data_IF_595975307610
#
_entry.id   IF_595975307610
#
_cell.length_a   1.000
_cell.length_b   1.000
_cell.length_c   1.000
_cell.angle_alpha   90.00
_cell.angle_beta   90.00
_cell.angle_gamma   90.00
#
_symmetry.space_group_name_H-M   'P 1'
#
loop_
_entity.id
_entity.type
_entity.pdbx_description
1 polymer ?
#
# COMPACT_ATOMS: atom_id res chain seq x y z
N UNK A 1 -22.44 -5.26 8.65
CA UNK A 1 -21.02 -4.61 9.64
C UNK A 1 -19.85 -5.01 9.04
N UNK A 2 -19.22 -4.40 9.04
CA UNK A 2 -17.79 -4.12 8.12
C UNK A 2 -16.70 -5.19 9.43
N UNK A 3 -16.51 -6.13 8.88
CA UNK A 3 -15.74 -6.94 9.71
C UNK A 3 -14.29 -5.97 9.62
N UNK A 4 -13.84 -5.62 11.03
CA UNK A 4 -12.15 -4.81 10.75
C UNK A 4 -12.19 -3.62 10.76
N UNK A 5 -13.11 -2.86 10.91
CA UNK A 5 -12.93 -1.66 10.20
C UNK A 5 -11.55 -0.95 10.74
N UNK A 6 -10.74 -0.17 9.51
CA UNK A 6 -10.08 1.20 9.59
C UNK A 6 -10.29 2.24 8.46
N UNK A 7 -9.71 3.14 8.31
CA UNK A 7 -9.25 4.27 7.25
C UNK A 7 -8.50 3.91 6.91
N UNK A 8 -7.81 3.83 5.34
CA UNK A 8 -6.95 4.37 4.16
C UNK A 8 -6.68 5.74 4.30
N UNK A 9 -5.63 6.17 4.93
CA UNK A 9 -5.00 7.69 4.66
C UNK A 9 -4.54 7.57 3.20
N UNK A 10 -3.76 6.91 2.92
CA UNK A 10 -3.07 6.88 1.61
C UNK A 10 -2.25 5.70 0.90
N UNK A 11 -2.60 5.20 -0.18
CA UNK A 11 -2.41 3.81 -1.00
C UNK A 11 -2.02 4.03 -2.26
N UNK A 12 -1.16 3.37 -2.84
CA UNK A 12 -0.66 2.78 -3.77
C UNK A 12 -1.00 1.82 -4.50
N UNK A 13 -1.23 0.83 -5.51
CA UNK A 13 -1.09 -0.27 -6.37
C UNK A 13 -0.48 -0.69 -6.97
N UNK A 14 0.92 -1.07 -7.08
CA UNK A 14 1.57 -0.94 -8.19
C UNK A 14 1.89 -2.83 -9.00
N UNK A 15 2.61 -3.15 -10.06
CA UNK A 15 1.91 -4.10 -10.91
C UNK A 15 2.38 -5.46 -9.80
N UNK A 16 3.80 -5.40 -8.65
CA UNK A 16 4.19 -6.33 -7.90
C UNK A 16 3.53 -6.36 -6.57
N UNK A 17 3.89 -4.54 -6.46
CA UNK A 17 3.53 -4.46 -4.56
C UNK A 17 2.35 -3.55 -4.27
N UNK A 18 2.26 -3.14 -2.94
CA UNK A 18 1.50 -1.93 -2.42
C UNK A 18 1.64 -1.57 -1.21
N UNK A 19 1.72 -0.02 -1.29
CA UNK A 19 2.06 0.89 -0.20
C UNK A 19 0.75 1.25 1.03
N UNK A 20 0.61 1.49 1.83
CA UNK A 20 -0.80 2.17 1.84
C UNK A 20 -0.68 2.48 3.81
N UNK A 21 -1.08 3.25 4.36
CA UNK A 21 -1.28 3.94 5.62
C UNK A 21 -3.01 3.89 6.05
N UNK A 22 -2.46 3.32 7.42
CA UNK A 22 -3.63 2.99 7.75
C UNK A 22 -3.75 3.44 9.34
N UNK A 23 -4.89 4.38 9.54
CA UNK A 23 -5.27 4.67 11.34
C UNK A 23 -6.60 3.43 11.45
N UNK A 24 -6.03 3.06 12.91
CA UNK A 24 -7.19 1.92 13.27
C UNK A 24 -7.50 2.32 14.19
N UNK A 25 -8.74 1.75 14.90
CA UNK A 25 -9.77 2.54 15.78
C UNK A 25 -9.17 2.65 16.35
N UNK A 26 -9.46 3.40 17.52
CA UNK A 26 -9.16 3.53 19.71
C UNK A 26 -8.77 2.27 19.71
N UNK A 27 -8.16 1.08 20.78
CA UNK A 27 -7.87 0.43 21.09
C UNK A 27 -7.54 -0.92 20.23
N UNK A 28 -7.54 -0.58 18.77
CA UNK A 28 -7.49 -1.83 18.40
C UNK A 28 -6.01 -1.24 17.59
N UNK A 29 -4.98 -2.62 17.69
CA UNK A 29 -3.34 -2.64 17.03
C UNK A 29 -3.23 -3.91 16.27
N UNK A 30 -4.82 -4.55 15.46
CA UNK A 30 -4.56 -5.45 14.91
C UNK A 30 -4.62 -5.24 13.28
N UNK A 31 -3.38 -4.72 13.03
CA UNK A 31 -3.41 -4.82 11.77
C UNK A 31 -2.76 -6.25 10.87
N UNK A 32 -2.29 -6.80 11.55
CA UNK A 32 -1.60 -8.66 11.38
C UNK A 32 -3.15 -9.39 10.39
N UNK A 33 -4.67 -9.08 11.20
CA UNK A 33 -5.48 -10.06 10.75
C UNK A 33 -6.18 -9.07 10.12
N UNK A 34 -6.15 -7.85 9.46
CA UNK A 34 -6.66 -7.22 8.15
C UNK A 34 -5.73 -7.04 7.17
N UNK A 35 -4.72 -7.59 7.62
CA UNK A 35 -3.90 -7.43 6.05
C UNK A 35 -3.65 -9.54 5.72
N UNK A 36 -3.60 -10.14 6.82
CA UNK A 36 -4.33 -11.56 6.57
C UNK A 36 -5.71 -11.96 6.18
N UNK A 37 -6.72 -11.01 6.52
CA UNK A 37 -7.86 -10.97 5.61
C UNK A 37 -7.66 -10.75 4.24
N UNK A 38 -7.10 -9.18 4.01
CA UNK A 38 -6.91 -8.92 2.58
C UNK A 38 -6.47 -9.81 1.77
N UNK A 39 -5.17 -9.94 2.18
CA UNK A 39 -4.06 -11.36 1.31
C UNK A 39 -5.35 -12.76 1.03
N UNK A 40 -5.99 -13.08 2.17
CA UNK A 40 -6.75 -14.43 1.49
C UNK A 40 -7.83 -14.07 1.06
N UNK A 41 -8.35 -13.11 1.00
CA UNK A 41 -9.66 -12.75 0.06
C UNK A 41 -8.90 -12.74 -1.55
N UNK A 42 -7.95 -11.99 -1.53
CA UNK A 42 -7.05 -11.37 -2.91
C UNK A 42 -7.14 -12.62 -3.58
N UNK A 43 -6.26 -13.57 -2.98
CA UNK A 43 -5.70 -15.36 -3.29
C UNK A 43 -6.89 -16.03 -3.59
N UNK A 44 -7.84 -16.22 -2.82
CA UNK A 44 -9.17 -16.95 -2.96
C UNK A 44 -10.01 -16.14 -4.79
N UNK A 45 -9.25 -15.11 -4.89
CA UNK A 45 -9.98 -14.72 -6.34
C UNK A 45 -9.47 -15.39 -7.80
N UNK A 46 -8.37 -15.25 -7.10
CA UNK A 46 -6.96 -15.84 -8.21
C UNK A 46 -6.87 -17.76 -8.48
N UNK A 47 -7.00 -18.03 -9.71
CA UNK A 47 -6.59 -18.99 -9.84
C UNK A 47 -5.15 -19.53 -9.49
N UNK A 48 -5.66 -21.01 -9.09
CA UNK A 48 -4.26 -21.48 -8.43
C UNK A 48 -2.89 -21.97 -9.82
N UNK A 49 -2.23 -20.85 -10.18
CA UNK A 49 -1.05 -21.37 -10.76
C UNK A 49 0.39 -21.16 -10.38
N UNK A 50 0.82 -20.76 -9.16
CA UNK A 50 1.98 -21.20 -8.90
C UNK A 50 2.57 -22.28 -8.50
N UNK A 51 3.91 -22.04 -8.52
CA UNK A 51 4.63 -23.42 -8.14
C UNK A 51 5.05 -23.33 -6.87
N UNK A 52 4.89 -24.12 -6.14
CA UNK A 52 4.95 -24.08 -4.58
C UNK A 52 6.07 -25.42 -4.59
N UNK A 53 6.32 -25.49 -2.96
CA UNK A 53 7.13 -26.22 -2.53
C UNK A 53 6.24 -27.24 -1.48
N UNK A 54 6.57 -28.16 -1.18
CA UNK A 54 5.62 -29.44 -0.78
C UNK A 54 4.91 -29.00 0.56
N UNK A 55 6.23 -28.03 1.60
CA UNK A 55 6.01 -27.49 2.65
C UNK A 55 4.71 -26.30 2.45
N UNK A 56 5.20 -25.55 1.33
CA UNK A 56 4.01 -24.73 1.41
C UNK A 56 2.43 -25.24 1.06
N UNK A 57 2.62 -26.17 0.26
CA UNK A 57 1.34 -26.77 0.30
C UNK A 57 0.77 -27.42 1.07
N UNK A 58 1.56 -28.21 1.61
CA UNK A 58 0.85 -28.89 3.28
C UNK A 58 0.80 -27.67 4.34
N UNK A 59 0.67 -26.61 3.73
CA UNK A 59 0.38 -25.08 4.76
C UNK A 59 -0.95 -24.45 4.17
N UNK A 60 -1.08 -24.89 2.73
CA UNK A 60 -2.33 -24.09 2.54
C UNK A 60 -1.52 -22.66 1.98
N UNK A 61 -0.47 -22.18 1.80
CA UNK A 61 0.25 -20.91 1.50
C UNK A 61 -0.18 -20.99 -0.58
N UNK A 62 -0.48 -19.47 -0.74
CA UNK A 62 -0.27 -19.16 -1.80
C UNK A 62 1.14 -18.42 -2.48
N UNK A 63 0.92 -18.76 -3.36
CA UNK A 63 2.71 -18.07 -3.95
C UNK A 63 2.90 -17.05 -4.64
N UNK A 64 1.70 -16.11 -4.08
CA UNK A 64 1.64 -14.88 -5.23
C UNK A 64 2.19 -13.42 -4.06
N UNK A 65 2.00 -14.01 -2.66
CA UNK A 65 2.07 -12.96 -1.70
C UNK A 65 3.74 -12.99 -0.70
N UNK A 66 4.42 -11.79 -0.79
CA UNK A 66 5.85 -12.28 -0.18
C UNK A 66 5.46 -12.58 0.99
N UNK A 67 6.08 -13.82 2.04
CA UNK A 67 5.83 -13.88 3.82
C UNK A 67 6.25 -12.39 4.58
N UNK A 68 5.19 -11.93 5.63
CA UNK A 68 5.09 -11.09 6.60
C UNK A 68 4.67 -9.51 5.34
N UNK A 69 4.91 -8.68 6.23
CA UNK A 69 5.22 -7.48 5.17
C UNK A 69 6.27 -6.59 6.17
N UNK A 70 6.41 -4.96 5.15
CA UNK A 70 7.15 -4.06 6.52
C UNK A 70 6.11 -2.83 6.88
N UNK A 71 6.36 -2.78 8.46
CA UNK A 71 5.47 -1.95 8.58
C UNK A 71 6.75 -1.20 9.57
N UNK A 72 5.82 0.30 9.69
CA UNK A 72 6.27 1.32 10.17
C UNK A 72 5.36 1.92 11.20
N UNK A 73 5.40 2.97 12.23
CA UNK A 73 4.44 3.91 13.24
C UNK A 73 4.76 4.82 12.91
N UNK A 74 3.44 5.53 11.87
CA UNK A 74 3.43 7.17 12.04
C UNK A 74 3.49 7.77 13.10
N UNK A 75 4.93 8.93 13.63
CA UNK A 75 4.83 9.40 15.01
C UNK A 75 4.07 10.64 15.06
N UNK A 76 4.31 11.23 14.18
CA UNK A 76 3.90 12.58 13.59
C UNK A 76 3.20 12.96 12.45
N UNK A 77 2.98 14.15 12.04
CA UNK A 77 2.21 14.87 11.51
C UNK A 77 3.42 15.09 10.04
N UNK A 78 4.65 15.10 10.35
CA UNK A 78 5.51 15.37 8.99
C UNK A 78 5.89 14.02 8.50
N UNK A 79 5.98 13.13 9.80
CA UNK A 79 6.16 11.53 9.62
C UNK A 79 5.18 11.35 8.49
N UNK A 80 3.70 11.78 8.50
CA UNK A 80 2.52 11.22 8.26
C UNK A 80 2.84 11.39 6.20
N UNK A 81 2.50 13.31 6.67
CA UNK A 81 3.06 13.70 4.95
C UNK A 81 4.07 12.64 3.91
N UNK A 82 5.00 13.20 4.51
CA UNK A 82 6.39 12.16 3.45
C UNK A 82 5.87 11.23 3.36
N UNK A 83 5.49 9.86 4.40
CA UNK A 83 5.23 9.06 3.97
C UNK A 83 3.67 8.94 2.89
N UNK A 84 2.79 10.12 3.08
CA UNK A 84 1.79 9.96 1.72
C UNK A 84 2.10 10.40 0.69
N UNK A 85 3.07 11.51 0.36
CA UNK A 85 4.02 11.67 -0.75
C UNK A 85 4.81 10.92 -1.17
N UNK A 86 5.34 9.99 -0.31
CA UNK A 86 6.38 8.96 -0.93
C UNK A 86 5.38 7.73 -1.33
N UNK A 87 4.31 7.45 -1.12
CA UNK A 87 3.31 6.50 -1.75
C UNK A 87 2.74 7.17 -2.99
N UNK A 88 2.69 8.17 -3.12
CA UNK A 88 1.76 9.00 -4.36
C UNK A 88 3.28 8.79 -5.31
N UNK A 89 3.97 9.09 -5.06
CA UNK A 89 5.43 9.13 -5.73
C UNK A 89 5.87 8.11 -6.30
N UNK A 90 5.37 6.83 -5.94
CA UNK A 90 6.25 5.65 -6.09
C UNK A 90 5.58 5.22 -7.18
N UNK A 91 4.83 4.90 -8.58
CA UNK A 91 4.64 4.71 -9.67
C UNK A 91 5.55 5.68 -10.24
N UNK A 92 5.53 6.71 -9.91
CA UNK A 92 7.18 7.65 -10.94
C UNK A 92 8.46 6.92 -10.61
N UNK A 93 8.56 6.34 -9.41
CA UNK A 93 9.73 6.05 -8.57
C UNK A 93 10.19 5.25 -9.21
N UNK A 94 9.36 3.93 -9.56
CA UNK A 94 9.38 2.68 -10.11
C UNK A 94 9.01 2.91 -11.69
N UNK A 95 9.59 4.10 -12.26
CA UNK A 95 9.26 4.18 -13.80
C UNK A 95 8.01 3.91 -14.75
N UNK A 96 7.29 3.59 -13.77
CA UNK A 96 5.36 2.84 -14.53
C UNK A 96 4.90 4.39 -15.36
N UNK A 97 5.19 5.74 -14.98
CA UNK A 97 4.73 6.85 -15.69
C UNK A 97 5.18 7.40 -15.27
N UNK A 98 5.32 8.82 -16.31
CA UNK A 98 6.23 10.23 -16.30
C UNK A 98 5.41 10.87 -14.83
N UNK A 99 4.44 11.22 -14.62
CA UNK A 99 3.66 12.01 -14.22
C UNK A 99 2.50 10.79 -12.92
N UNK A 100 2.44 11.79 -11.95
CA UNK A 100 1.85 10.95 -11.09
C UNK A 100 0.56 10.87 -10.90
N UNK A 101 -0.25 11.71 -11.84
CA UNK A 101 -1.46 11.90 -12.23
C UNK A 101 -2.11 10.68 -13.22
N UNK A 102 -0.96 10.38 -13.98
CA UNK A 102 -0.94 9.35 -14.69
C UNK A 102 -1.26 7.81 -14.28
N UNK A 103 -1.13 7.56 -13.19
CA UNK A 103 -1.26 6.69 -12.36
C UNK A 103 -2.61 6.45 -11.26
N UNK A 104 -3.72 5.28 -12.13
CA UNK A 104 -5.29 5.27 -11.71
C UNK A 104 -5.13 4.49 -10.08
N UNK A 105 -4.02 3.78 -9.78
CA UNK A 105 -4.10 3.01 -8.95
C UNK A 105 -3.68 3.19 -7.83
N UNK A 106 -4.26 4.48 -7.62
CA UNK A 106 -3.75 5.51 -6.19
C UNK A 106 -4.49 6.01 -5.05
N UNK A 107 -4.79 6.53 -4.26
CA UNK A 107 -5.36 7.51 -3.58
C UNK A 107 -5.11 8.89 -4.08
N UNK A 108 -4.04 9.01 -4.84
CA UNK A 108 -3.59 10.45 -5.47
C UNK A 108 -4.52 11.14 -5.72
N UNK A 109 -5.58 10.81 -6.40
CA UNK A 109 -6.83 11.80 -7.47
C UNK A 109 -7.43 12.08 -5.99
N UNK A 110 -8.10 11.10 -5.00
CA UNK A 110 -8.67 11.76 -3.85
C UNK A 110 -8.08 12.91 -3.26
N UNK A 111 -7.02 13.27 -3.06
CA UNK A 111 -6.10 14.29 -2.52
C UNK A 111 -6.38 15.60 -3.43
N UNK A 112 -5.69 15.41 -4.89
CA UNK A 112 -6.17 16.15 -6.07
C UNK A 112 -7.34 16.68 -5.92
N UNK A 113 -8.61 16.15 -5.71
CA UNK A 113 -10.03 16.77 -5.77
C UNK A 113 -10.19 17.16 -4.53
N UNK A 114 -9.59 16.90 -3.65
CA UNK A 114 -9.37 17.96 -2.57
C UNK A 114 -8.59 19.04 -2.25
N UNK A 115 -8.07 19.03 -3.53
CA UNK A 115 -7.04 20.56 -3.62
C UNK A 115 -6.29 20.26 -2.31
N UNK A 116 -5.53 18.95 -1.99
CA UNK A 116 -4.23 18.82 -1.24
C UNK A 116 -2.79 18.99 -2.18
N UNK A 117 -3.17 18.33 -3.65
CA UNK A 117 -2.16 18.19 -4.46
C UNK A 117 -2.59 19.14 -5.52
N UNK A 118 -1.70 19.88 -6.50
CA UNK A 118 -2.44 20.20 -7.40
C UNK A 118 -1.76 18.75 -8.93
N UNK A 119 -2.59 19.38 -9.90
CA UNK A 119 -2.36 18.00 -11.00
C UNK A 119 -1.36 17.84 -11.41
N UNK A 120 -0.18 19.05 -11.66
CA UNK A 120 1.04 18.89 -12.25
C UNK A 120 1.90 18.47 -10.50
N UNK A 121 1.62 18.08 -9.57
CA UNK A 121 2.33 17.94 -8.39
C UNK A 121 3.47 16.77 -8.39
N UNK A 122 4.60 16.95 -8.11
CA UNK A 122 6.00 16.82 -7.80
C UNK A 122 6.51 16.21 -6.89
N UNK A 123 7.02 15.21 -6.39
CA UNK A 123 7.79 14.91 -4.83
C UNK A 123 8.83 15.90 -4.86
N UNK A 124 8.97 16.54 -3.59
CA UNK A 124 10.32 17.15 -3.55
C UNK A 124 11.62 15.84 -3.25
N UNK A 125 12.96 16.54 -3.18
CA UNK A 125 13.92 15.73 -3.53
C UNK A 125 14.31 15.01 -1.98
N UNK A 126 13.84 15.30 -0.78
CA UNK A 126 13.98 14.54 0.64
C UNK A 126 12.98 13.37 0.25
N UNK A 127 11.46 13.27 -0.62
CA UNK A 127 11.44 11.81 -1.02
C UNK A 127 11.39 11.30 -2.38
N UNK A 128 11.83 11.86 -2.97
CA UNK A 128 12.63 11.02 -4.24
C UNK A 128 13.80 10.25 -3.26
N UNK A 129 14.34 10.90 -2.92
CA UNK A 129 15.75 10.09 -2.24
C UNK A 129 15.35 9.07 -0.94
N UNK A 130 14.24 8.97 -0.63
CA UNK A 130 13.33 7.87 0.38
C UNK A 130 13.62 7.08 -0.12
N UNK A 131 14.29 5.79 0.73
CA UNK A 131 13.71 4.87 0.47
C UNK A 131 12.85 4.30 2.04
N UNK A 132 12.07 3.51 1.97
CA UNK A 132 10.97 2.78 2.67
C UNK A 132 11.50 1.43 3.45
N UNK A 133 12.42 0.60 2.52
CA UNK A 133 13.21 -0.32 3.02
C UNK A 133 14.60 -0.20 3.01
#
# INVERSE_FOLDING_TARGET
>A
IQRYPFTIDAVVVLPDHIHCIWTLPANDSDFSKRWYSIKSRFSAKIPKGERLSERRIKKGERGIWQRRFWEHVIRDEMDLERHIDYIHYNPVKHGHVINVIDWPYSSFHKYMRNGIYPPNWIANDNVKNYEME
#
